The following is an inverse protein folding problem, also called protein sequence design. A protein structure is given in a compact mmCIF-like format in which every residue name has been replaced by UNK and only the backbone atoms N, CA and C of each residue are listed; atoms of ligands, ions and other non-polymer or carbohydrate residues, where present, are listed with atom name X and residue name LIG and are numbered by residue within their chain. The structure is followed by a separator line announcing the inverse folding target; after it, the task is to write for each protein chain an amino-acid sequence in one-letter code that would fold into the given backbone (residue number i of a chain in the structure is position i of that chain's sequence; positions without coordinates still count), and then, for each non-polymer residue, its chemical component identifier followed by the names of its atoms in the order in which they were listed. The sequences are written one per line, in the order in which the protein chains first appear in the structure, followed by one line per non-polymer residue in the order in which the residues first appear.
data_IF_399466979330
#
_entry.id   IF_399466979330
#
_cell.length_a   1.000
_cell.length_b   1.000
_cell.length_c   1.000
_cell.angle_alpha   90.00
_cell.angle_beta   90.00
_cell.angle_gamma   90.00
#
_symmetry.space_group_name_H-M   'P 1'
#
loop_
_entity.id
_entity.type
_entity.pdbx_description
1 polymer ?
#
# COMPACT_ATOMS: atom_id res chain seq x y z
N UNK A 1 9.59 23.77 30.13
CA UNK A 1 10.62 22.64 29.39
C UNK A 1 12.10 22.83 29.13
N UNK A 2 13.12 22.98 29.43
CA UNK A 2 14.24 24.02 28.95
C UNK A 2 14.50 23.77 27.98
N UNK A 3 15.28 24.92 27.36
CA UNK A 3 15.81 24.65 26.25
C UNK A 3 17.05 24.29 25.87
N UNK A 4 17.57 22.96 26.54
CA UNK A 4 18.73 22.58 26.29
C UNK A 4 18.86 22.01 24.57
N UNK A 5 19.06 22.15 24.01
CA UNK A 5 19.80 21.16 22.23
C UNK A 5 19.16 20.04 22.31
N UNK A 6 18.56 19.47 21.78
CA UNK A 6 18.11 17.76 21.69
C UNK A 6 19.44 16.80 21.12
N UNK A 7 19.63 16.30 21.85
CA UNK A 7 21.28 15.29 22.29
C UNK A 7 20.80 14.98 20.11
N UNK A 8 22.19 14.68 19.31
CA UNK A 8 22.76 14.15 17.94
C UNK A 8 21.92 13.51 18.14
N UNK A 9 22.22 12.35 18.65
CA UNK A 9 21.53 10.85 18.53
C UNK A 9 19.45 10.82 18.53
N UNK A 10 19.21 11.54 19.18
CA UNK A 10 17.92 11.89 19.35
C UNK A 10 17.47 12.67 18.13
N UNK A 11 17.89 13.33 17.16
CA UNK A 11 17.89 13.79 16.04
C UNK A 11 18.08 13.02 14.97
N UNK A 12 18.79 12.27 14.93
CA UNK A 12 19.34 11.06 13.59
C UNK A 12 18.05 10.16 13.73
N UNK A 13 17.78 9.38 14.99
CA UNK A 13 16.34 8.69 15.10
C UNK A 13 15.11 9.44 14.60
N UNK A 14 14.88 10.08 15.42
CA UNK A 14 13.65 11.08 15.03
C UNK A 14 13.49 11.18 13.06
N UNK A 15 14.83 11.68 12.58
CA UNK A 15 14.77 11.84 11.38
C UNK A 15 14.43 10.97 9.91
N UNK A 16 15.77 9.40 10.94
CA UNK A 16 15.80 8.15 10.30
C UNK A 16 14.11 8.16 10.25
N UNK A 17 13.16 7.59 10.99
CA UNK A 17 11.98 7.62 11.41
C UNK A 17 11.17 8.22 10.51
N UNK A 18 11.37 9.38 10.18
CA UNK A 18 10.46 10.23 9.32
C UNK A 18 11.09 9.96 7.86
N UNK A 19 11.89 9.88 7.93
CA UNK A 19 12.45 9.46 6.17
C UNK A 19 11.54 8.02 5.93
N UNK A 20 11.56 6.93 6.96
CA UNK A 20 10.84 5.77 6.87
C UNK A 20 9.54 5.81 6.47
N UNK A 21 8.73 6.51 7.21
CA UNK A 21 7.44 7.00 6.92
C UNK A 21 6.69 7.93 5.87
N UNK A 22 7.68 8.84 5.49
CA UNK A 22 7.52 9.26 4.39
C UNK A 22 7.81 8.71 3.04
N UNK A 23 8.57 7.45 2.87
CA UNK A 23 9.21 6.78 2.18
C UNK A 23 7.96 5.76 2.05
N UNK A 24 7.43 5.51 2.95
CA UNK A 24 6.21 4.35 3.15
C UNK A 24 5.19 5.30 2.26
N UNK A 25 4.81 5.79 2.85
CA UNK A 25 3.81 7.44 2.22
C UNK A 25 3.44 7.48 0.40
N UNK A 26 4.69 7.81 0.09
CA UNK A 26 5.45 8.30 -1.47
C UNK A 26 5.48 6.83 -2.33
N UNK A 27 5.99 5.96 -1.38
CA UNK A 27 5.68 4.25 -2.33
C UNK A 27 4.25 3.93 -2.52
N UNK A 28 3.52 4.54 -1.39
CA UNK A 28 1.88 3.89 -1.40
C UNK A 28 1.40 4.89 -2.71
N UNK A 29 1.89 6.34 -2.77
CA UNK A 29 1.12 7.07 -3.75
C UNK A 29 1.62 6.56 -5.10
N UNK A 30 2.70 6.87 -5.65
CA UNK A 30 3.32 6.32 -6.72
C UNK A 30 3.10 4.98 -6.96
N UNK A 31 2.69 3.52 -6.23
CA UNK A 31 2.20 2.05 -6.86
C UNK A 31 0.91 2.73 -7.23
N UNK A 32 -0.45 3.29 -6.32
CA UNK A 32 -1.31 3.26 -6.84
C UNK A 32 -1.16 3.95 -8.21
N UNK A 33 -0.44 5.13 -8.20
CA UNK A 33 -0.54 5.79 -10.04
C UNK A 33 -0.08 5.11 -10.98
N UNK A 34 0.61 4.60 -10.80
CA UNK A 34 1.45 3.14 -11.95
C UNK A 34 0.63 2.22 -12.10
N UNK A 35 -0.26 1.11 -11.18
CA UNK A 35 -0.91 0.22 -11.27
C UNK A 35 -2.45 0.75 -12.54
N UNK A 36 -2.16 0.34 -13.53
CA UNK A 36 -3.48 0.74 -14.22
C UNK A 36 -5.05 0.36 -13.68
N UNK A 37 -5.59 1.14 -13.90
CA UNK A 37 -7.08 1.60 -13.46
C UNK A 37 -7.34 1.07 -12.19
N UNK A 38 -6.39 1.15 -11.39
CA UNK A 38 -6.34 1.43 -9.36
C UNK A 38 -7.50 1.94 -8.97
N UNK A 39 -8.69 0.93 -8.87
CA UNK A 39 -9.38 2.03 -7.85
C UNK A 39 -9.74 1.69 -6.69
N UNK A 40 -10.43 2.59 -5.41
CA UNK A 40 -10.65 2.30 -4.26
C UNK A 40 -12.07 1.54 -4.54
N UNK A 41 -12.75 1.42 -4.93
CA UNK A 41 -14.54 1.13 -5.23
C UNK A 41 -14.65 -0.20 -4.48
N UNK A 42 -13.63 -1.12 -4.06
CA UNK A 42 -13.98 -2.68 -3.75
C UNK A 42 -13.35 -1.91 -2.19
N UNK A 43 -12.26 -1.35 -1.68
CA UNK A 43 -11.75 -1.30 -0.56
C UNK A 43 -13.30 0.09 -0.12
N UNK A 44 -14.29 0.56 -0.38
CA UNK A 44 -14.98 1.58 0.25
C UNK A 44 -16.33 0.86 0.02
N UNK A 45 -16.78 -0.34 -1.12
CA UNK A 45 -17.50 -1.02 -1.26
C UNK A 45 -17.57 -2.31 0.47
N UNK A 46 -16.37 -2.67 0.42
CA UNK A 46 -15.89 -3.57 1.65
C UNK A 46 -16.45 -2.72 2.97
N UNK A 47 -16.32 -1.28 3.45
CA UNK A 47 -16.89 -0.55 4.59
C UNK A 47 -17.98 -1.27 5.36
N UNK A 48 -17.69 -1.63 6.07
CA UNK A 48 -19.25 -2.09 7.31
C UNK A 48 -19.78 -1.27 8.81
N UNK A 49 -18.90 -0.39 8.43
CA UNK A 49 -19.25 0.38 10.17
C UNK A 49 -19.61 1.38 9.82
N UNK A 50 -19.67 2.50 10.65
CA UNK A 50 -20.20 3.67 11.20
C UNK A 50 -20.30 4.93 10.51
N UNK A 51 -19.49 4.94 8.73
CA UNK A 51 -19.90 5.74 7.77
C UNK A 51 -19.76 5.02 6.26
N UNK A 52 -20.60 3.37 6.55
CA UNK A 52 -20.29 2.55 5.02
C UNK A 52 -21.17 3.00 4.44
N UNK A 53 -22.63 3.87 4.45
CA UNK A 53 -23.63 4.54 3.79
C UNK A 53 -22.91 5.81 3.48
N UNK A 54 -22.06 6.45 3.55
CA UNK A 54 -20.98 7.34 3.07
C UNK A 54 -19.78 6.91 2.14
N UNK A 55 -18.95 5.86 2.34
CA UNK A 55 -18.54 5.55 1.97
C UNK A 55 -19.20 4.53 0.23
N UNK A 56 -20.00 3.68 0.74
CA UNK A 56 -21.08 3.00 -0.58
C UNK A 56 -21.11 4.28 -1.22
N UNK A 57 -21.86 4.84 -0.73
CA UNK A 57 -22.29 6.46 -1.72
C UNK A 57 -21.38 6.63 -2.99
N UNK A 58 -19.90 7.05 -2.16
CA UNK A 58 -18.73 7.51 -2.48
C UNK A 58 -18.39 6.81 -4.54
N UNK A 59 -18.51 5.06 -3.49
CA UNK A 59 -18.03 3.88 -4.71
C UNK A 59 -19.30 4.02 -5.86
N UNK A 60 -20.81 3.87 -5.33
CA UNK A 60 -21.22 4.34 -6.68
C UNK A 60 -21.64 5.20 -7.55
N UNK A 61 -20.97 6.44 -7.08
CA UNK A 61 -20.98 7.65 -7.92
C UNK A 61 -19.20 8.10 -8.76
N UNK A 62 -19.48 7.58 -10.08
CA UNK A 62 -18.30 7.52 -10.55
C UNK A 62 -17.44 8.68 -10.58
N UNK A 63 -18.04 9.84 -10.57
CA UNK A 63 -17.12 11.28 -10.97
C UNK A 63 -16.51 11.37 -9.27
N UNK A 64 -17.37 11.52 -8.50
CA UNK A 64 -16.92 11.36 -6.76
C UNK A 64 -15.54 10.52 -6.33
N UNK A 65 -15.78 9.14 -7.30
CA UNK A 65 -14.96 7.98 -6.69
C UNK A 65 -13.46 8.68 -7.40
N UNK A 66 -13.58 9.34 -8.90
CA UNK A 66 -12.36 9.22 -9.19
C UNK A 66 -11.83 10.82 -8.60
N UNK A 67 -12.31 12.08 -8.53
CA UNK A 67 -12.34 12.84 -7.58
C UNK A 67 -11.34 12.70 -6.32
N UNK A 68 -11.95 11.35 -5.62
CA UNK A 68 -11.33 10.80 -4.08
C UNK A 68 -10.18 10.15 -4.41
N UNK A 69 -9.98 9.00 -5.39
CA UNK A 69 -9.21 8.34 -6.19
C UNK A 69 -7.87 9.61 -6.26
N UNK A 70 -8.49 10.71 -7.21
CA UNK A 70 -7.05 11.58 -7.03
C UNK A 70 -6.46 12.04 -5.72
N UNK A 71 -6.93 12.61 -5.21
CA UNK A 71 -6.92 13.02 -3.78
C UNK A 71 -6.15 11.64 -2.98
N UNK A 72 -6.35 11.25 -2.94
CA UNK A 72 -5.89 9.67 -2.05
C UNK A 72 -4.47 9.52 -2.83
N UNK A 73 -4.08 9.76 -4.15
CA UNK A 73 -2.99 9.25 -4.70
C UNK A 73 -2.33 10.28 -4.65
N UNK A 74 -2.83 11.55 -5.18
CA UNK A 74 -1.80 13.20 -4.66
C UNK A 74 -1.72 13.10 -2.95
N UNK A 75 -2.57 13.50 -2.25
CA UNK A 75 -2.41 13.76 -1.14
C UNK A 75 -1.14 12.43 -0.54
N UNK A 76 -1.46 11.11 -0.61
CA UNK A 76 -0.26 10.37 -0.50
C UNK A 76 1.32 10.48 -0.79
N UNK A 77 1.54 11.25 -2.16
CA UNK A 77 2.70 11.59 -2.87
C UNK A 77 3.27 13.15 -1.93
N UNK A 78 2.72 14.04 -1.94
CA UNK A 78 2.51 15.13 -1.45
C UNK A 78 2.99 15.02 0.23
N UNK A 79 2.13 14.25 0.91
CA UNK A 79 2.60 14.02 2.23
C UNK A 79 3.99 13.27 2.17
N UNK A 80 4.26 12.04 1.56
CA UNK A 80 5.20 11.44 1.89
C UNK A 80 6.38 12.21 1.24
N UNK A 81 6.37 13.44 0.28
CA UNK A 81 7.67 14.07 -0.57
C UNK A 81 7.98 15.07 0.89
N UNK A 82 6.30 15.70 1.44
CA UNK A 82 7.11 16.57 2.30
C UNK A 82 7.94 16.10 3.44
N UNK A 83 7.03 15.16 3.83
CA UNK A 83 7.70 14.13 4.92
C UNK A 83 9.22 13.88 4.76
N UNK A 84 9.49 13.34 3.51
CA UNK A 84 10.95 13.33 3.51
C UNK A 84 11.77 14.33 3.29
N UNK A 85 11.62 15.17 2.51
CA UNK A 85 11.92 16.73 1.88
C UNK A 85 11.95 17.22 3.79
N UNK A 86 11.82 17.03 4.67
CA UNK A 86 10.98 17.47 6.00
C UNK A 86 10.61 18.83 5.50
N UNK A 87 9.83 19.19 4.90
CA UNK A 87 9.02 20.62 5.03
C UNK A 87 7.82 20.51 4.98
N UNK A 88 7.34 21.62 5.86
CA UNK A 88 6.28 21.95 6.39
C UNK A 88 5.55 20.42 7.17
N UNK A 89 6.60 19.93 7.84
CA UNK A 89 6.35 18.53 8.62
C UNK A 89 5.61 18.24 9.24
N UNK A 90 5.21 19.60 10.49
CA UNK A 90 3.71 19.32 10.86
C UNK A 90 2.15 19.29 10.24
N UNK A 91 2.26 20.22 9.41
CA UNK A 91 1.44 19.79 7.87
C UNK A 91 1.28 18.38 7.70
N UNK A 92 1.99 18.21 7.07
CA UNK A 92 2.27 16.49 6.40
C UNK A 92 2.07 15.84 7.30
N UNK A 93 2.22 15.88 8.62
CA UNK A 93 1.78 15.03 9.45
C UNK A 93 0.28 14.69 9.94
N UNK A 94 -0.09 15.72 10.11
CA UNK A 94 -1.46 15.73 10.12
C UNK A 94 -2.34 15.50 9.29
N UNK A 95 -1.95 15.89 8.20
CA UNK A 95 -2.52 15.51 6.68
C UNK A 95 -2.60 14.16 6.54
N UNK A 96 -1.25 13.47 7.31
CA UNK A 96 -1.49 11.87 7.24
C UNK A 96 -1.72 11.28 8.25
N UNK A 97 -2.17 11.73 9.46
CA UNK A 97 -2.86 11.13 10.45
C UNK A 97 -4.74 11.43 9.83
N UNK A 98 -5.01 12.64 9.35
CA UNK A 98 -6.31 12.67 8.60
C UNK A 98 -6.29 11.47 7.60
N UNK A 99 -5.52 11.44 6.80
CA UNK A 99 -6.04 10.23 5.88
C UNK A 99 -5.59 8.24 6.53
N UNK A 100 -5.44 8.48 7.30
CA UNK A 100 -5.08 7.01 7.80
C UNK A 100 -6.15 7.02 8.77
N UNK A 101 -6.85 7.93 9.54
CA UNK A 101 -8.08 7.61 9.89
C UNK A 101 -9.39 7.84 8.74
N UNK A 102 -9.40 8.27 7.68
CA UNK A 102 -10.21 7.63 7.33
C UNK A 102 -10.06 6.71 6.65
N UNK A 103 -8.68 6.08 6.38
CA UNK A 103 -8.73 4.12 5.99
C UNK A 103 -9.53 3.60 6.94
N UNK A 104 -9.14 4.15 8.18
CA UNK A 104 -8.82 3.07 9.51
C UNK A 104 -10.68 3.45 9.72
N UNK A 105 -11.26 4.09 9.70
CA UNK A 105 -12.79 4.33 9.74
C UNK A 105 -13.54 3.57 8.37
N UNK A 106 -12.91 3.29 7.19
CA UNK A 106 -13.55 2.51 6.64
C UNK A 106 -13.57 1.75 6.58
N UNK A 107 -12.21 1.01 7.33
CA UNK A 107 -12.16 -0.90 7.07
C UNK A 107 -11.46 -0.63 8.39
N UNK A 108 -12.12 -0.54 9.65
CA UNK A 108 -11.61 -1.25 11.01
C UNK A 108 -11.35 -2.48 11.13
N UNK A 109 -10.02 -3.08 11.67
CA UNK A 109 -9.57 -4.50 11.95
C UNK A 109 -10.34 -5.86 12.59
N UNK A 110 -11.50 -4.92 13.41
CA UNK A 110 -12.32 -5.62 14.95
C UNK A 110 -13.62 -5.91 13.74
N UNK A 111 -14.13 -5.30 12.65
CA UNK A 111 -15.28 -5.89 12.08
C UNK A 111 -15.07 -6.88 11.36
N UNK A 112 -14.23 -7.86 10.72
CA UNK A 112 -14.35 -8.75 9.91
C UNK A 112 -13.38 -10.04 10.72
N UNK A 113 -12.90 -10.15 11.82
CA UNK A 113 -12.04 -10.82 12.20
C UNK A 113 -12.37 -12.42 12.29
N UNK A 114 -12.81 -13.01 11.23
CA UNK A 114 -13.30 -14.75 11.87
C UNK A 114 -11.40 -15.49 11.74
N UNK A 115 -10.52 -14.40 11.30
CA UNK A 115 -9.52 -14.74 11.22
C UNK A 115 -8.41 -14.15 11.56
N UNK A 116 -7.30 -13.70 12.34
CA UNK A 116 -6.47 -12.78 12.39
C UNK A 116 -5.62 -12.85 11.48
N UNK A 117 -6.32 -11.32 10.29
CA UNK A 117 -4.67 -11.27 9.69
C UNK A 117 -3.47 -11.06 9.75
N UNK A 118 -2.66 -10.99 8.85
CA UNK A 118 -1.02 -10.53 9.21
C UNK A 118 -1.15 -8.64 9.43
N UNK A 119 -0.67 -8.05 10.35
CA UNK A 119 -0.91 -6.68 11.02
C UNK A 119 -2.14 -5.98 11.24
N UNK A 120 -3.07 -7.02 11.53
CA UNK A 120 -4.22 -6.82 12.34
C UNK A 120 -4.69 -7.03 13.88
N UNK A 121 -4.80 -6.29 14.87
CA UNK A 121 -4.73 -6.94 16.23
C UNK A 121 -5.46 -6.57 16.28
N UNK A 122 -6.49 -7.06 16.61
CA UNK A 122 -8.29 -6.20 16.99
C UNK A 122 -7.80 -4.96 16.96
N UNK A 123 -7.96 -3.95 17.61
CA UNK A 123 -8.16 -2.48 17.52
C UNK A 123 -6.74 -2.00 16.64
N UNK A 124 -5.69 -2.55 16.70
CA UNK A 124 -4.60 -2.06 16.52
C UNK A 124 -4.15 -2.34 14.81
N UNK A 125 -4.02 -1.62 13.91
CA UNK A 125 -3.51 -1.79 12.60
C UNK A 125 -2.38 -0.71 12.06
N UNK A 126 -1.85 -1.27 11.11
CA UNK A 126 -0.57 -0.46 10.45
C UNK A 126 -1.02 1.06 10.40
N UNK A 127 -2.11 1.95 10.30
CA UNK A 127 -3.01 2.73 10.06
C UNK A 127 -3.15 4.06 11.73
N UNK A 128 -3.25 3.16 12.35
CA UNK A 128 -3.00 3.60 14.00
C UNK A 128 -1.29 3.44 14.16
N UNK A 129 -1.28 2.77 14.37
CA UNK A 129 0.71 2.85 14.46
C UNK A 129 1.35 4.09 14.14
N UNK A 130 1.13 4.24 12.40
CA UNK A 130 1.84 4.74 11.69
C UNK A 130 0.86 6.60 12.24
N UNK A 131 -0.33 6.36 12.27
CA UNK A 131 -0.88 7.34 12.92
C UNK A 131 -0.33 8.19 14.28
N UNK A 132 0.24 7.19 15.19
CA UNK A 132 1.17 7.48 16.66
C UNK A 132 2.23 8.28 16.05
N UNK A 133 3.25 7.62 15.48
CA UNK A 133 4.11 8.28 14.87
C UNK A 133 4.01 9.44 14.08
N UNK A 134 3.25 9.85 13.64
CA UNK A 134 2.71 10.88 12.94
C UNK A 134 2.38 11.96 14.17
N UNK A 135 2.00 11.89 14.56
CA UNK A 135 1.17 12.54 16.34
C UNK A 135 2.71 13.10 16.62
N UNK A 136 3.67 12.22 17.24
CA UNK A 136 4.88 12.43 17.49
C UNK A 136 5.90 13.62 17.04
N UNK A 137 5.47 13.75 15.75
CA UNK A 137 5.96 14.68 14.34
C UNK A 137 5.33 15.32 14.14
N UNK A 138 3.81 15.64 14.46
CA UNK A 138 3.28 16.94 14.88
C UNK A 138 3.96 17.54 16.12
N UNK A 139 3.58 17.52 16.99
CA UNK A 139 3.99 17.70 18.62
C UNK A 139 5.66 18.48 18.88
N UNK A 140 6.18 17.69 18.28
CA UNK A 140 7.77 17.85 18.82
C UNK A 140 8.16 18.98 17.61
N UNK A 141 9.22 20.00 18.35
CA UNK A 141 9.72 20.97 17.87
C UNK A 141 10.41 20.90 16.86
N UNK A 142 10.41 21.61 15.63
CA UNK A 142 11.37 21.36 14.40
C UNK A 142 12.83 21.06 14.98
N UNK A 143 13.61 21.79 15.75
CA UNK A 143 15.13 21.31 16.18
C UNK A 143 15.24 20.14 16.53
N UNK A 144 14.17 18.97 16.45
CA UNK A 144 14.45 17.63 17.10
C UNK A 144 14.81 16.56 15.66
N UNK A 145 14.55 17.70 14.40
CA UNK A 145 14.56 16.90 12.97
C UNK A 145 15.78 17.27 12.23
N UNK A 146 16.22 16.80 11.39
CA UNK A 146 17.32 17.31 10.15
C UNK A 146 15.90 17.83 9.35
N UNK A 147 16.12 18.53 8.45
CA UNK A 147 15.39 19.29 7.41
C UNK A 147 15.11 20.33 6.76
N UNK A 148 14.63 20.46 5.40
CA UNK A 148 14.77 21.85 4.60
C UNK A 148 13.91 22.68 6.04
N UNK A 149 13.17 22.59 6.39
CA UNK A 149 12.41 23.27 7.26
C UNK A 149 13.34 24.38 7.80
N UNK A 150 14.19 23.73 8.44
CA UNK A 150 15.29 24.74 9.31
C UNK A 150 16.53 25.38 8.66
N UNK A 151 16.64 24.85 6.73
CA UNK A 151 17.37 25.73 6.17
C UNK A 151 16.48 27.01 5.87
N UNK A 152 15.26 27.14 5.24
CA UNK A 152 14.37 27.83 5.15
C UNK A 152 14.35 28.49 6.90
N UNK A 153 14.50 28.68 7.20
CA UNK A 153 14.00 29.52 8.45
C UNK A 153 15.88 29.98 8.89
N UNK A 154 16.90 29.54 8.74
CA UNK A 154 17.75 29.85 8.72
C UNK A 154 18.08 31.18 7.99
N UNK A 155 17.73 30.80 6.99
CA UNK A 155 17.73 32.04 5.57
C UNK A 155 16.78 33.20 5.74
N UNK A 156 15.67 32.82 6.43
CA UNK A 156 14.39 33.83 6.79
C UNK A 156 15.28 34.65 7.44
N UNK A 157 15.63 33.96 8.86
CA UNK A 157 16.48 34.89 9.83
C UNK A 157 17.51 35.90 9.20
N UNK A 158 18.36 35.08 8.56
CA UNK A 158 19.30 35.77 8.21
C UNK A 158 18.81 37.21 7.07
N UNK A 159 17.81 37.17 6.49
CA UNK A 159 17.24 37.92 5.61
C UNK A 159 16.58 38.99 6.42
N UNK A 160 16.20 38.43 7.59
CA UNK A 160 15.49 39.79 8.59
C UNK A 160 16.29 40.34 8.78
N UNK A 161 17.95 40.06 9.59
CA UNK A 161 19.05 40.42 9.86
C UNK A 161 19.87 41.39 9.14
N UNK A 162 19.34 41.15 7.90
CA UNK A 162 19.94 42.12 6.70
C UNK A 162 19.01 43.33 6.71
N UNK A 163 17.99 43.21 6.87
CA UNK A 163 17.10 44.15 6.66
C UNK A 163 16.99 45.06 7.88
N UNK A 164 17.18 44.78 9.27
CA UNK A 164 17.05 45.31 10.66
C UNK A 164 18.62 44.83 11.16
N UNK A 165 19.74 45.74 10.99
CA UNK A 165 20.95 45.28 11.32
C UNK A 165 20.60 45.71 12.83
N UNK A 166 20.38 44.91 13.79
CA UNK A 166 20.83 45.22 15.09
C UNK A 166 22.32 44.69 14.99
N UNK A 167 23.00 45.29 15.79
CA UNK A 167 24.65 45.55 15.61
C UNK A 167 25.09 44.77 16.95
N UNK A 168 25.23 43.19 16.71
CA UNK A 168 25.67 42.68 17.11
C UNK A 168 26.70 41.13 16.29
N UNK A 169 28.09 40.91 16.75
CA UNK A 169 28.59 40.03 16.60
C UNK A 169 28.78 39.39 15.17
N UNK A 170 29.92 39.72 14.42
CA UNK A 170 30.47 38.99 13.77
C UNK A 170 30.72 37.89 13.92
N UNK A 171 30.35 36.44 13.52
CA UNK A 171 30.67 35.03 13.80
C UNK A 171 31.98 34.77 14.02
N UNK A 172 32.59 34.18 14.65
CA UNK A 172 33.84 33.55 14.51
C UNK A 172 34.06 32.24 13.21
N UNK A 173 35.21 32.07 12.96
CA UNK A 173 34.94 30.87 11.28
C UNK A 173 34.34 29.79 12.37
N UNK A 174 34.23 29.22 13.70
CA UNK A 174 33.33 28.07 13.82
C UNK A 174 32.10 28.05 13.42
N UNK A 175 31.46 29.49 13.38
CA UNK A 175 29.69 29.13 13.12
C UNK A 175 30.13 29.29 11.74
N UNK A 176 30.67 29.11 11.11
CA UNK A 176 30.55 29.16 9.45
C UNK A 176 30.95 27.32 9.21
N UNK A 177 32.09 26.69 9.76
CA UNK A 177 31.99 25.22 9.72
C UNK A 177 30.78 24.66 10.20
N UNK A 178 30.19 24.99 11.55
CA UNK A 178 29.33 24.30 12.15
C UNK A 178 27.74 24.37 10.64
N UNK A 179 27.72 25.73 10.54
CA UNK A 179 26.67 26.18 9.09
C UNK A 179 26.53 24.83 7.81
N UNK A 180 28.28 24.87 7.57
CA UNK A 180 27.89 23.95 6.57
C UNK A 180 28.07 22.60 6.89
N UNK A 181 28.24 22.14 7.79
CA UNK A 181 27.85 20.64 8.72
C UNK A 181 26.86 20.35 8.58
N UNK A 182 26.19 21.01 9.18
CA UNK A 182 24.26 21.10 9.18
C UNK A 182 23.60 21.35 8.02
N UNK A 183 23.96 22.22 7.17
CA UNK A 183 23.20 22.00 5.92
C UNK A 183 23.56 20.96 5.18
N UNK A 184 24.75 20.22 5.03
CA UNK A 184 24.94 18.76 5.00
C UNK A 184 23.94 17.75 5.08
N UNK A 185 23.84 17.83 6.60
CA UNK A 185 23.06 17.17 7.62
C UNK A 185 21.02 17.44 6.92
N UNK A 186 20.95 18.67 6.74
CA UNK A 186 19.76 19.05 6.38
C UNK A 186 19.59 18.84 4.96
N UNK A 187 20.26 18.60 4.13
CA UNK A 187 20.22 17.93 2.75
C UNK A 187 19.99 16.28 2.40
N UNK A 188 20.40 15.84 3.77
CA UNK A 188 20.26 14.14 3.71
C UNK A 188 19.30 13.30 3.47
N UNK A 189 18.22 14.20 3.37
CA UNK A 189 17.16 13.37 2.41
C UNK A 189 16.87 13.39 0.95
N UNK A 190 17.87 14.52 0.43
CA UNK A 190 18.02 14.44 -0.84
C UNK A 190 18.60 12.95 -1.34
N UNK A 191 19.57 12.24 -1.63
CA UNK A 191 19.95 11.02 -1.64
C UNK A 191 19.21 10.04 -1.66
N UNK A 192 18.24 10.15 -0.49
CA UNK A 192 16.96 8.95 -0.51
C UNK A 192 16.30 9.29 -1.43
N UNK A 193 15.92 10.60 -1.66
CA UNK A 193 15.17 10.55 -2.76
C UNK A 193 15.27 10.60 -4.35
N UNK A 194 16.70 10.49 -4.42
CA UNK A 194 17.73 9.72 -5.50
C UNK A 194 17.49 8.36 -5.60
N UNK A 195 17.66 8.11 -4.82
CA UNK A 195 17.33 6.56 -4.87
C UNK A 195 16.43 5.94 -4.98
N UNK A 196 15.85 6.32 -4.44
CA UNK A 196 14.12 6.30 -4.38
C UNK A 196 13.63 6.31 -5.90
N UNK A 197 14.01 7.91 -6.51
CA UNK A 197 13.47 7.72 -7.94
C UNK A 197 14.77 7.10 -8.98
N UNK A 198 15.68 6.90 -8.57
CA UNK A 198 16.56 6.13 -9.16
C UNK A 198 16.20 4.55 -9.53
N UNK A 199 15.08 4.16 -8.04
CA UNK A 199 15.03 2.68 -8.06
C UNK A 199 13.50 2.55 -8.56
N UNK A 200 12.84 3.87 -8.67
CA UNK A 200 11.63 3.88 -9.60
C UNK A 200 11.94 3.65 -11.14
N UNK A 201 12.85 4.32 -11.41
CA UNK A 201 13.23 4.30 -13.00
C UNK A 201 13.80 2.87 -13.66
N UNK A 202 14.63 2.45 -12.25
CA UNK A 202 15.30 1.56 -12.80
C UNK A 202 14.21 0.26 -12.86
N UNK A 203 13.15 0.42 -12.03
CA UNK A 203 11.68 -0.69 -11.72
C UNK A 203 11.22 -0.58 -13.35
N UNK A 204 10.97 0.36 -14.20
CA UNK A 204 10.46 1.12 -15.22
C UNK A 204 10.74 -0.20 -16.75
N UNK A 205 12.12 -0.49 -16.36
CA UNK A 205 12.96 -0.95 -17.25
C UNK A 205 13.31 -2.66 -16.40
N UNK A 206 13.68 -2.92 -15.74
CA UNK A 206 13.83 -3.91 -15.11
C UNK A 206 12.90 -4.91 -14.24
N UNK A 207 12.18 -5.65 -14.74
CA UNK A 207 11.53 -6.95 -14.10
C UNK A 207 12.01 -8.00 -13.79
N UNK A 208 11.62 -7.69 -12.37
CA UNK A 208 12.56 -8.54 -11.29
C UNK A 208 12.01 -10.20 -11.71
N UNK A 209 13.24 -10.97 -12.22
CA UNK A 209 12.32 -12.27 -12.06
C UNK A 209 11.06 -13.43 -11.80
N UNK A 210 10.42 -13.14 -10.57
CA UNK A 210 9.61 -12.90 -10.04
C UNK A 210 8.29 -12.15 -10.68
N UNK A 211 8.73 -11.13 -11.39
CA UNK A 211 7.63 -10.01 -11.75
C UNK A 211 7.35 -10.46 -13.51
N UNK A 212 8.51 -11.00 -13.78
CA UNK A 212 8.82 -11.54 -15.01
C UNK A 212 8.14 -13.00 -15.39
N UNK A 213 8.00 -13.54 -14.32
CA UNK A 213 7.38 -14.86 -14.39
C UNK A 213 6.43 -14.76 -14.00
N UNK A 214 5.80 -14.13 -13.24
CA UNK A 214 4.38 -13.37 -12.82
C UNK A 214 3.44 -12.84 -13.87
N UNK A 215 3.84 -11.96 -14.83
CA UNK A 215 3.34 -11.11 -16.09
C UNK A 215 3.48 -12.26 -17.32
N UNK A 216 4.25 -13.48 -16.97
CA UNK A 216 3.92 -15.02 -18.05
C UNK A 216 3.40 -15.57 -17.80
N UNK A 217 3.18 -15.61 -16.02
CA UNK A 217 2.00 -16.28 -15.62
C UNK A 217 0.54 -16.03 -15.85
N UNK A 218 0.39 -14.43 -15.68
CA UNK A 218 -0.89 -13.55 -15.48
C UNK A 218 -1.21 -13.80 -16.88
N UNK A 219 -0.15 -13.45 -18.22
CA UNK A 219 -0.64 -13.59 -19.23
C UNK A 219 -1.08 -14.85 -19.84
N UNK A 220 -0.23 -16.01 -19.71
CA UNK A 220 -0.75 -16.94 -20.02
C UNK A 220 -2.23 -17.47 -19.24
N UNK A 221 -2.28 -17.14 -17.77
CA UNK A 221 -3.31 -17.41 -17.46
C UNK A 221 -5.04 -16.51 -18.05
N UNK A 222 -4.72 -14.86 -18.57
CA UNK A 222 -5.40 -14.43 -18.69
C UNK A 222 -6.05 -14.83 -20.69
N UNK A 223 -4.70 -15.26 -21.19
CA UNK A 223 -4.75 -15.77 -22.62
C UNK A 223 -5.39 -17.56 -22.44
N UNK A 224 -5.19 -17.92 -21.22
CA UNK A 224 -5.60 -19.39 -21.22
C UNK A 224 -7.10 -19.46 -20.86
N UNK A 225 -8.06 -17.85 -20.04
CA UNK A 225 -9.10 -17.49 -20.08
C UNK A 225 -9.69 -17.37 -21.17
N UNK A 226 -9.30 -16.29 -21.89
CA UNK A 226 -9.27 -16.11 -23.45
C UNK A 226 -9.69 -16.90 -24.43
N UNK A 227 -8.73 -18.48 -24.35
CA UNK A 227 -8.92 -19.35 -24.91
C UNK A 227 -9.80 -20.26 -24.12
N UNK A 228 -10.01 -20.37 -23.55
CA UNK A 228 -11.73 -21.53 -22.61
C UNK A 228 -12.65 -20.34 -23.33
N UNK A 229 -12.60 -19.90 -22.99
CA UNK A 229 -14.02 -18.99 -23.33
C UNK A 229 -14.21 -19.29 -25.22
N UNK A 230 -12.89 -19.82 -25.86
CA UNK A 230 -13.14 -19.17 -27.31
C UNK A 230 -12.97 -21.51 -27.47
N UNK A 231 -12.43 -22.50 -26.73
CA UNK A 231 -12.24 -23.55 -26.86
C UNK A 231 -13.67 -23.62 -27.23
N UNK A 232 -14.43 -24.32 -27.82
CA UNK A 232 -15.23 -25.19 -27.83
C UNK A 232 -15.05 -26.43 -27.32
N UNK A 233 -16.18 -26.77 -26.30
CA UNK A 233 -15.83 -28.14 -25.61
C UNK A 233 -16.23 -29.75 -26.44
N UNK A 234 -16.62 -29.22 -27.88
CA UNK A 234 -16.42 -30.78 -28.59
C UNK A 234 -14.78 -30.73 -29.20
N UNK A 235 -14.15 -29.97 -28.78
CA UNK A 235 -12.82 -30.23 -29.62
C UNK A 235 -11.81 -30.63 -28.15
N UNK A 236 -12.37 -30.98 -27.39
CA UNK A 236 -11.57 -31.53 -26.31
C UNK A 236 -11.00 -32.74 -26.77
N UNK A 237 -9.46 -33.01 -26.73
CA UNK A 237 -9.05 -34.54 -26.87
C UNK A 237 -8.38 -35.10 -25.83
N UNK A 238 -9.51 -36.11 -26.01
CA UNK A 238 -9.84 -37.38 -24.40
C UNK A 238 -10.20 -37.12 -23.18
N UNK A 239 -10.20 -37.84 -22.66
CA UNK A 239 -11.19 -38.09 -21.28
C UNK A 239 -10.00 -38.04 -20.36
N UNK A 240 -10.41 -37.82 -18.75
CA UNK A 240 -9.74 -37.89 -17.53
C UNK A 240 -10.18 -39.96 -17.29
N UNK A 241 -9.08 -40.74 -17.30
CA UNK A 241 -9.05 -42.07 -17.30
C UNK A 241 -9.47 -42.41 -15.54
N UNK A 242 -10.68 -43.21 -15.63
CA UNK A 242 -11.50 -43.65 -14.20
C UNK A 242 -10.79 -44.67 -13.42
N UNK A 243 -10.70 -44.62 -12.40
CA UNK A 243 -10.66 -45.54 -11.15
C UNK A 243 -11.24 -46.12 -10.68
N UNK A 244 -11.41 -47.69 -10.16
CA UNK A 244 -12.19 -48.09 -8.94
C UNK A 244 -11.90 -48.14 -7.38
N UNK A 245 -13.07 -47.56 -6.72
CA UNK A 245 -12.64 -48.05 -5.48
C UNK A 245 -14.27 -48.65 -5.30
N UNK A 246 -13.71 -50.06 -5.17
CA UNK A 246 -15.05 -50.75 -4.61
C UNK A 246 -15.64 -50.96 -5.68
N UNK A 247 -17.40 -50.63 -5.61
CA UNK A 247 -18.06 -50.43 -6.53
C UNK A 247 -18.13 -49.01 -7.69
N UNK A 248 -17.73 -48.26 -6.98
CA UNK A 248 -17.75 -46.84 -7.71
C UNK A 248 -16.26 -46.50 -8.82
N UNK A 249 -17.24 -46.03 -9.75
CA UNK A 249 -15.93 -45.82 -10.73
C UNK A 249 -15.99 -44.38 -10.37
N UNK A 250 -14.65 -43.68 -10.37
CA UNK A 250 -14.57 -42.18 -10.03
C UNK A 250 -12.60 -41.74 -10.76
N UNK A 251 -13.44 -40.55 -11.03
CA UNK A 251 -12.53 -40.18 -12.30
C UNK A 251 -10.55 -40.01 -11.26
N UNK A 252 -9.68 -40.35 -11.90
CA UNK A 252 -8.34 -40.60 -11.50
C UNK A 252 -7.93 -38.93 -11.15
N UNK A 253 -8.70 -38.19 -11.36
CA UNK A 253 -8.18 -36.64 -11.00
C UNK A 253 -9.61 -36.28 -10.05
N UNK A 254 -9.14 -35.75 -9.01
CA UNK A 254 -10.59 -35.31 -8.10
C UNK A 254 -10.22 -33.67 -8.03
N UNK A 255 -10.86 -33.03 -8.69
CA UNK A 255 -10.47 -31.65 -8.09
C UNK A 255 -10.55 -31.32 -6.47
N UNK A 256 -9.69 -30.35 -5.93
CA UNK A 256 -9.97 -29.58 -4.55
C UNK A 256 -11.31 -28.82 -4.46
N UNK A 257 -11.68 -28.03 -3.73
CA UNK A 257 -12.76 -27.14 -3.58
C UNK A 257 -11.82 -25.87 -3.06
N UNK A 258 -10.45 -26.13 -2.62
CA UNK A 258 -9.85 -24.65 -2.45
C UNK A 258 -10.01 -23.53 -2.75
N UNK A 259 -9.67 -23.39 -4.13
CA UNK A 259 -9.97 -22.01 -4.78
C UNK A 259 -11.68 -21.51 -4.97
N UNK A 260 -12.19 -22.68 -5.37
CA UNK A 260 -14.12 -21.97 -5.62
C UNK A 260 -14.60 -21.34 -3.51
N UNK A 261 -13.76 -21.72 -2.86
CA UNK A 261 -14.03 -21.71 -1.45
C UNK A 261 -13.10 -20.21 -0.86
N UNK A 262 -12.20 -19.70 -2.15
CA UNK A 262 -11.95 -18.72 -1.72
C UNK A 262 -10.20 -19.08 -1.01
N UNK A 263 -9.94 -20.24 -0.31
CA UNK A 263 -8.93 -20.45 0.23
C UNK A 263 -7.68 -20.46 -0.60
N UNK A 264 -7.00 -19.73 -0.51
CA UNK A 264 -5.57 -19.36 -1.58
C UNK A 264 -4.39 -19.74 -0.41
N UNK A 265 -3.48 -20.45 -0.38
CA UNK A 265 -2.33 -20.77 0.27
C UNK A 265 -1.44 -19.99 -0.18
N UNK A 266 -1.83 -18.51 -0.87
CA UNK A 266 -1.00 -17.17 -0.89
C UNK A 266 -0.40 -16.84 0.77
N UNK A 267 0.84 -17.31 1.01
CA UNK A 267 1.51 -16.90 2.50
C UNK A 267 1.38 -15.42 2.99
N UNK A 268 1.60 -14.44 1.62
CA UNK A 268 1.74 -12.72 2.46
C UNK A 268 0.66 -12.61 1.45
N UNK A 269 -0.16 -12.60 0.77
CA UNK A 269 -1.11 -12.15 -0.32
C UNK A 269 -2.31 -12.09 0.48
N UNK A 270 -2.80 -11.45 1.55
CA UNK A 270 -4.16 -11.79 2.61
C UNK A 270 -5.45 -11.30 1.20
N UNK A 271 -5.27 -10.13 0.48
CA UNK A 271 -6.08 -9.80 -1.01
C UNK A 271 -6.55 -11.21 -2.01
N UNK A 272 -5.57 -12.11 -1.92
CA UNK A 272 -5.63 -13.29 -2.91
C UNK A 272 -7.07 -14.16 -2.68
N UNK A 273 -7.80 -14.01 -1.49
CA UNK A 273 -8.73 -14.95 -0.79
C UNK A 273 -10.06 -14.52 -1.16
N UNK A 274 -10.00 -13.18 -0.83
CA UNK A 274 -11.29 -11.96 -1.38
C UNK A 274 -11.15 -12.03 -2.84
N UNK A 275 -10.14 -11.89 -3.63
CA UNK A 275 -10.28 -11.59 -5.14
C UNK A 275 -10.75 -13.50 -5.83
N UNK A 276 -10.19 -14.36 -5.45
CA UNK A 276 -10.64 -15.64 -5.58
C UNK A 276 -12.20 -15.81 -5.27
N UNK A 277 -12.55 -15.83 -3.49
CA UNK A 277 -13.88 -15.82 -3.60
C UNK A 277 -15.27 -14.50 -4.88
N UNK A 278 -14.42 -13.21 -4.54
CA UNK A 278 -15.05 -12.49 -5.83
C UNK A 278 -15.12 -12.88 -7.87
N UNK A 279 -14.22 -13.91 -7.90
CA UNK A 279 -14.16 -14.07 -9.31
C UNK A 279 -15.40 -15.72 -9.11
N UNK A 280 -15.18 -16.33 -8.26
CA UNK A 280 -15.80 -17.59 -8.07
C UNK A 280 -17.50 -16.91 -7.94
N UNK A 281 -18.16 -16.16 -8.95
CA UNK A 281 -19.98 -16.40 -8.90
C UNK A 281 -20.15 -17.21 -8.89
N UNK A 282 -21.61 -17.94 -8.12
CA UNK A 282 -22.24 -19.07 -8.47
C UNK A 282 -22.19 -19.74 -9.67
N UNK A 283 -22.61 -18.91 -10.86
CA UNK A 283 -22.10 -18.98 -12.57
C UNK A 283 -20.69 -19.36 -12.66
N UNK A 284 -19.87 -19.27 -12.10
CA UNK A 284 -18.73 -19.53 -12.81
C UNK A 284 -18.12 -20.67 -12.07
N UNK A 285 -18.76 -21.07 -10.91
CA UNK A 285 -18.40 -22.60 -10.32
C UNK A 285 -18.98 -23.47 -11.04
N UNK A 286 -20.23 -23.44 -11.18
CA UNK A 286 -21.14 -23.69 -12.00
C UNK A 286 -20.48 -24.18 -13.68
N UNK A 287 -20.12 -23.26 -14.39
CA UNK A 287 -19.24 -23.71 -15.33
C UNK A 287 -17.84 -23.79 -15.45
N UNK A 288 -17.40 -24.11 -14.47
CA UNK A 288 -15.89 -24.92 -14.04
C UNK A 288 -16.24 -26.30 -13.91
N UNK A 289 -17.50 -26.79 -13.13
CA UNK A 289 -18.22 -27.87 -12.82
C UNK A 289 -18.36 -28.92 -14.02
N UNK A 290 -19.65 -27.82 -15.09
CA UNK A 290 -19.90 -28.49 -16.36
C UNK A 290 -18.16 -28.68 -16.90
N UNK A 291 -17.14 -28.11 -17.48
CA UNK A 291 -15.80 -28.25 -17.65
C UNK A 291 -15.10 -29.59 -17.19
N UNK A 292 -15.33 -29.62 -16.12
CA UNK A 292 -14.70 -31.27 -15.17
C UNK A 292 -15.94 -32.24 -15.76
N UNK A 293 -16.57 -31.89 -15.67
CA UNK A 293 -18.00 -32.74 -16.71
C UNK A 293 -17.12 -33.96 -18.01
N UNK A 294 -17.03 -32.46 -18.55
CA UNK A 294 -17.03 -32.65 -19.82
C UNK A 294 -15.64 -33.06 -20.22
N UNK A 295 -14.66 -32.73 -19.40
CA UNK A 295 -13.01 -33.74 -19.63
C UNK A 295 -13.41 -35.25 -18.96
N UNK A 296 -14.88 -35.35 -18.06
CA UNK A 296 -14.64 -36.96 -17.50
C UNK A 296 -13.85 -36.65 -16.43
N UNK A 297 -14.13 -36.33 -15.78
CA UNK A 297 -14.00 -36.04 -13.92
C UNK A 297 -15.69 -35.96 -13.28
N UNK A 298 -15.67 -36.99 -12.72
CA UNK A 298 -16.95 -37.28 -12.15
C UNK A 298 -16.97 -37.07 -10.53
N UNK A 299 -15.98 -36.39 -9.68
CA UNK A 299 -15.59 -36.64 -8.20
C UNK A 299 -14.89 -34.86 -7.91
N UNK A 300 -15.32 -34.92 -7.29
CA UNK A 300 -14.85 -33.61 -6.57
C UNK A 300 -14.56 -33.64 -5.08
N UNK A 301 -14.04 -32.70 -4.41
CA UNK A 301 -13.93 -32.38 -3.28
C UNK A 301 -14.36 -30.88 -2.74
N UNK A 302 -15.78 -30.63 -2.36
CA UNK A 302 -15.14 -29.59 -1.90
C UNK A 302 -15.81 -29.31 -0.67
N UNK A 303 -16.02 -27.90 0.25
CA UNK A 303 -16.59 -27.68 1.62
C UNK A 303 -18.10 -27.65 0.95
N UNK A 304 -19.28 -27.61 1.55
CA UNK A 304 -20.82 -27.30 1.62
C UNK A 304 -20.80 -26.47 2.74
N UNK A 305 -20.07 -26.19 3.55
CA UNK A 305 -20.16 -24.94 4.55
C UNK A 305 -20.36 -23.37 3.99
N UNK A 306 -21.51 -22.69 4.39
CA UNK A 306 -21.77 -21.38 3.71
C UNK A 306 -20.48 -20.31 4.47
#
# INVERSE_FOLDING_TARGET
MGNSPPNQTLKAVFTIMRLIVGWHFLYQGISKLMIPEWSSFSYLMESKWLLSGFFHWIATNPEVLKLVELIIIWGLILIGLLLLLGLFRRLASIGGIFLLLIYYIANPPFIESSYPSQGQYFIVNLNIIESGILLIFSILPDNYFWGLDQFIHINLKRKKEKIFPEIENRGTPETILTGRRELIKNLASIPVLGLAFFGFAKKYGWFSYEEEQVSSIDARTSATNLSARQVNLDQLEGQVPMGKIKHLDISRIIPGGNLVAGFAHARDLVYVSRLIKNYFTDEKVIETLWIYEACGINTTVMRTDE
#
